data_IF_842118487186
#
_entry.id   IF_842118487186
#
_cell.length_a   1.000
_cell.length_b   1.000
_cell.length_c   1.000
_cell.angle_alpha   90.00
_cell.angle_beta   90.00
_cell.angle_gamma   90.00
#
_symmetry.space_group_name_H-M   'P 1'
#
loop_
_entity.id
_entity.type
_entity.pdbx_description
1 polymer ?
#
# COMPACT_ATOMS: atom_id res chain seq x y z
N UNK A 1 -1.41 -31.12 -8.65
CA UNK A 1 -2.15 -31.31 -6.84
C UNK A 1 -0.51 -30.94 -6.31
N UNK A 2 0.20 -29.39 -6.02
CA UNK A 2 0.54 -29.20 -5.75
C UNK A 2 0.80 -29.13 -3.91
N UNK A 3 1.44 -30.65 -3.52
CA UNK A 3 1.24 -30.99 -2.27
C UNK A 3 2.41 -30.25 -1.06
N UNK A 4 2.34 -29.03 -1.57
CA UNK A 4 3.76 -28.54 -0.27
C UNK A 4 3.34 -26.67 -0.18
N UNK A 5 2.79 -26.39 0.95
CA UNK A 5 2.72 -25.60 1.96
C UNK A 5 3.84 -24.64 1.53
N UNK A 6 5.15 -25.32 0.92
CA UNK A 6 5.81 -24.26 0.60
C UNK A 6 5.80 -23.22 -0.71
N UNK A 7 5.07 -24.60 -1.58
CA UNK A 7 5.09 -23.75 -3.24
C UNK A 7 3.96 -22.82 -3.41
N UNK A 8 2.66 -23.25 -2.33
CA UNK A 8 2.09 -22.08 -2.25
C UNK A 8 1.52 -20.57 -1.95
N UNK A 9 2.51 -20.83 -0.26
CA UNK A 9 3.51 -19.46 0.04
C UNK A 9 4.12 -18.53 -1.58
N UNK A 10 5.14 -19.63 -1.63
CA UNK A 10 5.98 -18.48 -2.74
C UNK A 10 5.28 -17.69 -3.66
N UNK A 11 3.86 -18.76 -4.18
CA UNK A 11 3.30 -18.04 -5.22
C UNK A 11 2.27 -17.32 -5.07
N UNK A 12 1.72 -17.36 -3.39
CA UNK A 12 1.41 -16.04 -2.76
C UNK A 12 1.96 -14.64 -2.51
N UNK A 13 3.44 -15.58 -1.92
CA UNK A 13 4.30 -14.03 -1.76
C UNK A 13 4.89 -13.32 -3.63
N UNK A 14 4.96 -14.39 -4.47
CA UNK A 14 5.88 -13.73 -6.02
C UNK A 14 4.35 -12.79 -6.35
N UNK A 15 3.09 -13.10 -6.08
CA UNK A 15 1.92 -12.59 -6.24
C UNK A 15 1.41 -11.40 -5.63
N UNK A 16 2.22 -11.38 -4.52
CA UNK A 16 1.76 -10.63 -3.31
C UNK A 16 3.12 -9.62 -2.90
N UNK A 17 4.58 -9.51 -3.77
CA UNK A 17 5.44 -8.88 -4.11
C UNK A 17 5.13 -8.21 -5.53
N UNK A 18 4.34 -8.92 -6.61
CA UNK A 18 3.89 -8.20 -7.37
C UNK A 18 3.16 -7.32 -7.32
N UNK A 19 2.29 -7.16 -6.12
CA UNK A 19 1.52 -6.39 -5.69
C UNK A 19 1.73 -5.24 -4.62
N UNK A 20 3.09 -5.58 -4.24
CA UNK A 20 4.44 -4.59 -3.35
C UNK A 20 4.36 -3.29 -4.41
N UNK A 21 4.57 -3.57 -5.29
CA UNK A 21 5.13 -2.69 -6.88
C UNK A 21 3.77 -2.45 -6.98
N UNK A 22 2.76 -2.92 -7.28
CA UNK A 22 1.47 -2.38 -7.68
C UNK A 22 0.73 -1.25 -6.58
N UNK A 23 0.94 -2.41 -5.49
CA UNK A 23 -0.13 -0.83 -4.21
C UNK A 23 1.28 -0.06 -4.11
N UNK A 24 2.36 -0.14 -4.41
CA UNK A 24 3.20 1.07 -4.27
C UNK A 24 3.16 2.18 -5.57
N UNK A 25 2.38 1.74 -6.73
CA UNK A 25 2.32 2.85 -7.45
C UNK A 25 1.19 3.11 -7.24
N UNK A 26 -0.03 2.48 -6.81
CA UNK A 26 -1.24 2.92 -6.78
C UNK A 26 -1.22 4.13 -5.19
N UNK A 27 -0.41 3.89 -4.32
CA UNK A 27 -0.12 4.49 -2.97
C UNK A 27 0.35 6.44 -3.77
N UNK A 28 1.44 5.93 -4.27
CA UNK A 28 1.79 7.17 -4.76
C UNK A 28 1.06 7.73 -5.80
N UNK A 29 -0.03 7.30 -6.61
CA UNK A 29 -1.08 7.68 -7.38
C UNK A 29 -1.94 8.61 -6.21
N UNK A 30 -2.21 7.79 -5.57
CA UNK A 30 -3.25 8.37 -3.73
C UNK A 30 -2.63 9.36 -3.23
N UNK A 31 -1.23 9.24 -3.40
CA UNK A 31 -0.44 10.84 -2.95
C UNK A 31 -0.43 12.02 -3.71
N UNK A 32 -0.12 11.87 -4.65
CA UNK A 32 -0.51 12.71 -6.06
C UNK A 32 -1.84 12.85 -6.12
N UNK A 33 -2.81 11.63 -5.74
CA UNK A 33 -4.13 12.79 -5.90
C UNK A 33 -4.54 13.39 -4.75
N UNK A 34 -4.03 13.24 -3.29
CA UNK A 34 -4.23 12.76 -2.20
C UNK A 34 -4.67 14.94 -1.88
N UNK A 35 -5.51 15.54 -2.43
CA UNK A 35 -5.97 17.04 -2.21
C UNK A 35 -6.84 17.08 -1.02
N UNK A 36 -7.04 18.06 -0.05
CA UNK A 36 -7.40 17.98 1.20
C UNK A 36 -8.72 19.17 0.78
N UNK A 37 -10.21 18.63 0.83
CA UNK A 37 -11.62 19.47 0.53
C UNK A 37 -11.57 20.48 1.87
N UNK A 38 -12.35 21.85 0.95
CA UNK A 38 -12.49 22.38 1.56
C UNK A 38 -13.82 21.94 2.85
N UNK A 39 -13.34 22.98 3.92
CA UNK A 39 -14.04 22.02 5.26
C UNK A 39 -13.55 20.92 5.67
N UNK A 40 -12.62 20.32 5.11
CA UNK A 40 -11.88 19.44 5.96
C UNK A 40 -10.88 19.67 7.18
N UNK A 41 -10.99 18.76 8.55
CA UNK A 41 -10.19 19.26 9.45
C UNK A 41 -8.64 19.10 9.16
N UNK A 42 -7.65 19.85 9.00
CA UNK A 42 -6.29 20.03 8.96
C UNK A 42 -5.70 18.67 9.51
N UNK A 43 -5.92 18.51 10.82
CA UNK A 43 -5.67 17.21 11.30
C UNK A 43 -5.82 15.91 11.20
N UNK A 44 -7.14 16.17 11.25
CA UNK A 44 -7.26 14.42 9.85
C UNK A 44 -6.76 14.03 8.98
N UNK A 45 -6.87 15.29 8.18
CA UNK A 45 -5.86 15.23 6.60
C UNK A 45 -4.54 14.86 7.28
N UNK A 46 -4.03 15.41 7.86
CA UNK A 46 -2.68 15.09 8.32
C UNK A 46 -2.00 13.70 8.79
N UNK A 47 -3.34 13.37 9.99
CA UNK A 47 -3.41 12.20 10.33
C UNK A 47 -3.18 11.26 9.32
N UNK A 48 -4.36 11.18 7.81
CA UNK A 48 -4.30 10.64 6.80
C UNK A 48 -2.67 10.15 5.89
N UNK A 49 -2.53 12.18 5.42
CA UNK A 49 -1.21 12.12 5.15
C UNK A 49 -0.24 11.35 5.57
N UNK A 50 0.36 11.07 7.29
CA UNK A 50 1.00 10.37 7.83
C UNK A 50 1.09 8.51 7.58
N UNK A 51 -0.42 8.23 7.66
CA UNK A 51 -0.66 6.69 7.67
C UNK A 51 -0.43 6.23 5.75
N UNK A 52 -1.10 7.40 5.12
CA UNK A 52 -0.54 6.73 3.74
C UNK A 52 1.53 6.71 3.81
N UNK A 53 1.90 7.36 4.30
CA UNK A 53 3.37 7.41 4.09
C UNK A 53 4.05 6.15 4.69
N UNK A 54 3.41 5.80 6.26
CA UNK A 54 3.73 4.71 6.76
C UNK A 54 3.13 3.33 6.22
N UNK A 55 2.10 3.62 5.07
CA UNK A 55 1.52 2.43 4.31
C UNK A 55 3.06 2.03 3.49
N UNK A 56 3.46 3.53 2.49
CA UNK A 56 4.39 3.56 1.60
C UNK A 56 5.92 3.06 1.88
N UNK A 57 6.10 3.32 3.23
CA UNK A 57 7.24 2.80 3.74
C UNK A 57 6.97 1.32 4.03
N UNK A 58 5.95 0.51 4.85
CA UNK A 58 5.92 -0.51 5.08
C UNK A 58 5.66 -1.74 3.69
N UNK A 59 5.48 -1.01 2.40
CA UNK A 59 5.37 -1.40 1.31
C UNK A 59 7.14 -1.88 0.51
N UNK A 60 7.60 -1.57 1.65
CA UNK A 60 8.98 -1.45 1.13
C UNK A 60 10.17 -2.84 1.74
N UNK A 61 9.15 -3.79 2.11
CA UNK A 61 9.84 -4.96 2.68
C UNK A 61 9.69 -5.96 1.71
#
# INVERSE_FOLDING_TARGET
IEKTSSALWKRLETLYATKSLTNRLVLKQHLFTFRMNEGEFLKDHISQLITLLNDLKNVKI
#
